data_IF_744548876508
#
_entry.id   IF_744548876508
#
_cell.length_a   1.000
_cell.length_b   1.000
_cell.length_c   1.000
_cell.angle_alpha   90.00
_cell.angle_beta   90.00
_cell.angle_gamma   90.00
#
_symmetry.space_group_name_H-M   'P 1'
#
loop_
_entity.id
_entity.type
_entity.pdbx_description
1 polymer ?
#
# COMPACT_ATOMS: atom_id res chain seq x y z
N UNK A 1 11.48 0.89 8.95
CA UNK A 1 10.90 0.56 7.64
C UNK A 1 12.34 1.01 6.80
N UNK A 2 12.59 -0.71 6.38
CA UNK A 2 13.83 -0.75 5.50
C UNK A 2 13.79 0.17 4.16
N UNK A 3 14.61 0.65 3.05
CA UNK A 3 14.16 1.12 1.90
C UNK A 3 15.13 0.44 1.21
N UNK A 4 14.63 0.38 0.05
CA UNK A 4 15.97 -0.07 -1.21
C UNK A 4 15.68 1.15 -2.20
N UNK A 5 16.71 1.65 -3.20
CA UNK A 5 16.34 1.98 -4.23
C UNK A 5 15.55 1.46 -5.37
N UNK A 6 15.09 2.08 -6.73
CA UNK A 6 14.06 1.68 -7.87
C UNK A 6 14.88 0.75 -8.44
N UNK A 7 16.09 0.82 -8.31
CA UNK A 7 16.98 -0.01 -8.92
C UNK A 7 16.78 -1.42 -8.44
N UNK A 8 17.55 -1.42 -7.42
CA UNK A 8 17.40 -2.84 -6.90
C UNK A 8 16.39 -3.53 -6.48
N UNK A 9 15.16 -2.95 -6.49
CA UNK A 9 13.88 -3.03 -6.35
C UNK A 9 13.62 -3.73 -7.42
N UNK A 10 13.65 -3.14 -8.65
CA UNK A 10 13.35 -3.87 -10.00
C UNK A 10 14.38 -5.12 -9.98
N UNK A 11 15.35 -4.70 -9.59
CA UNK A 11 16.20 -6.23 -10.08
C UNK A 11 16.20 -7.24 -9.06
N UNK A 12 16.10 -6.96 -8.29
CA UNK A 12 15.58 -8.39 -6.86
C UNK A 12 14.09 -8.31 -6.42
N UNK A 13 13.08 -8.08 -7.24
CA UNK A 13 12.02 -7.99 -7.15
C UNK A 13 11.09 -9.35 -6.56
N UNK A 14 11.66 -10.23 -7.02
CA UNK A 14 11.12 -11.30 -6.32
C UNK A 14 11.68 -11.58 -4.76
N UNK A 15 13.00 -11.47 -4.52
CA UNK A 15 13.45 -11.28 -3.24
C UNK A 15 12.47 -10.50 -2.35
N UNK A 16 12.14 -8.71 -3.17
CA UNK A 16 11.54 -8.31 -2.35
C UNK A 16 10.01 -8.57 -1.96
N UNK A 17 9.24 -9.46 -2.94
CA UNK A 17 8.10 -10.13 -2.77
C UNK A 17 8.54 -10.16 -1.66
N UNK A 18 9.30 -11.42 -1.35
CA UNK A 18 9.34 -12.09 0.20
C UNK A 18 9.24 -11.44 1.72
N UNK A 19 10.26 -10.12 1.32
CA UNK A 19 10.61 -9.13 2.44
C UNK A 19 9.35 -8.94 2.71
N UNK A 20 8.30 -8.36 1.95
CA UNK A 20 7.36 -7.44 2.34
C UNK A 20 6.61 -7.89 2.88
N UNK A 21 6.80 -9.71 3.00
CA UNK A 21 5.63 -10.10 3.64
C UNK A 21 6.05 -10.17 5.44
N UNK A 22 7.05 -9.96 5.54
CA UNK A 22 7.23 -9.33 6.81
C UNK A 22 7.47 -8.26 7.43
N UNK A 23 8.03 -7.06 6.25
CA UNK A 23 7.32 -5.54 7.29
C UNK A 23 7.27 -4.88 4.98
N UNK A 24 6.50 -4.11 5.34
CA UNK A 24 7.16 -2.43 4.58
C UNK A 24 8.05 -2.34 4.07
N UNK A 25 8.38 -2.00 2.90
CA UNK A 25 9.63 -1.69 2.01
C UNK A 25 10.02 -0.22 1.40
N UNK A 26 10.22 0.59 1.86
CA UNK A 26 10.46 2.09 1.05
C UNK A 26 10.87 1.46 -0.23
N UNK A 27 10.36 2.47 -1.46
CA UNK A 27 11.43 2.12 -2.38
C UNK A 27 11.62 3.54 -3.02
N UNK A 28 12.98 4.17 -3.19
CA UNK A 28 13.49 5.43 -3.28
C UNK A 28 13.91 5.51 -4.76
N UNK A 29 13.71 7.10 -5.44
CA UNK A 29 14.16 6.77 -6.92
C UNK A 29 14.71 8.23 -6.46
N UNK A 30 16.28 8.67 -6.79
CA UNK A 30 17.36 9.28 -6.85
C UNK A 30 17.13 10.24 -5.19
N UNK A 31 16.95 9.65 -4.55
CA UNK A 31 17.13 10.02 -3.03
C UNK A 31 16.02 10.64 -2.42
N UNK A 32 15.02 10.24 -3.22
CA UNK A 32 13.34 10.35 -2.64
C UNK A 32 12.88 9.47 -2.66
N UNK A 33 12.00 9.25 -1.81
CA UNK A 33 11.20 8.06 -1.77
C UNK A 33 9.42 8.22 -2.23
N UNK A 34 9.34 7.18 -3.16
CA UNK A 34 8.28 7.61 -4.08
C UNK A 34 7.79 6.42 -4.15
N UNK A 35 7.56 5.45 -3.24
CA UNK A 35 6.42 4.38 -3.16
C UNK A 35 6.91 3.20 -2.11
N UNK A 36 5.90 2.24 -1.67
CA UNK A 36 6.10 1.72 -0.56
C UNK A 36 5.61 0.08 -1.32
N UNK A 37 5.91 -0.88 -0.47
CA UNK A 37 5.82 -1.75 -1.30
C UNK A 37 5.04 -2.69 0.53
N UNK A 38 4.02 -3.30 0.46
CA UNK A 38 4.03 -4.25 1.78
C UNK A 38 3.30 -5.56 1.48
N UNK A 39 2.41 -6.23 2.32
CA UNK A 39 2.04 -7.66 1.77
C UNK A 39 0.52 -7.10 1.73
N UNK A 40 -0.01 -8.15 1.20
CA UNK A 40 -1.52 -7.58 0.95
C UNK A 40 -2.39 -7.52 2.32
N UNK A 41 -1.51 -8.54 3.27
CA UNK A 41 -2.36 -8.30 4.21
C UNK A 41 -2.17 -7.21 5.33
N UNK A 42 -0.72 -6.59 5.36
CA UNK A 42 -0.77 -5.12 5.83
C UNK A 42 -1.47 -4.45 5.44
N UNK A 43 -1.41 -4.29 3.63
CA UNK A 43 -2.51 -2.99 3.37
C UNK A 43 -3.84 -2.97 3.88
N UNK A 44 -4.25 -4.64 4.01
CA UNK A 44 -5.70 -5.07 4.65
C UNK A 44 -5.76 -4.02 5.77
N UNK A 45 -4.61 -4.44 6.47
CA UNK A 45 -4.98 -4.33 7.77
C UNK A 45 -4.60 -2.27 8.47
N UNK A 46 -4.12 -1.65 7.41
CA UNK A 46 -3.82 -0.47 6.95
C UNK A 46 -4.88 0.01 6.82
N UNK A 47 -5.80 -0.14 5.49
CA UNK A 47 -7.17 0.11 5.22
C UNK A 47 -8.34 0.12 6.43
N UNK A 48 -8.58 -0.79 6.74
CA UNK A 48 -8.99 -0.83 8.05
C UNK A 48 -9.19 0.39 8.85
N UNK A 49 -7.99 0.58 9.39
CA UNK A 49 -7.49 1.60 10.47
C UNK A 49 -8.25 2.77 9.62
N UNK A 50 -8.12 3.26 8.26
CA UNK A 50 -8.28 3.87 7.79
C UNK A 50 -9.98 3.98 7.58
N UNK A 51 -10.77 3.18 7.51
CA UNK A 51 -11.79 3.27 7.33
C UNK A 51 -12.49 3.34 8.82
N UNK A 52 -11.88 3.25 9.62
CA UNK A 52 -12.39 3.16 10.70
C UNK A 52 -12.65 4.48 11.48
N UNK A 53 -11.29 5.58 10.94
CA UNK A 53 -11.20 6.73 11.13
C UNK A 53 -12.21 7.90 10.00
N UNK A 54 -12.31 7.42 8.58
CA UNK A 54 -13.01 7.85 8.08
C UNK A 54 -14.92 7.68 8.56
N UNK A 55 -15.15 6.27 8.58
CA UNK A 55 -16.17 6.17 8.84
C UNK A 55 -16.86 7.42 10.20
N UNK A 56 -15.85 7.08 10.92
CA UNK A 56 -16.64 8.20 12.18
C UNK A 56 -16.84 9.44 11.47
N UNK A 57 -16.45 10.01 10.48
CA UNK A 57 -16.22 11.21 10.08
C UNK A 57 -17.86 11.04 8.96
N UNK A 58 -17.42 10.80 7.96
CA UNK A 58 -18.50 10.71 6.97
C UNK A 58 -19.31 9.72 7.17
N UNK A 59 -19.48 8.96 7.09
CA UNK A 59 -20.08 7.37 7.11
C UNK A 59 -21.04 7.16 6.25
N UNK A 60 -21.46 7.85 5.88
CA UNK A 60 -22.06 7.52 4.82
C UNK A 60 -21.87 7.80 2.91
N UNK A 61 -21.99 8.57 2.87
CA UNK A 61 -21.45 8.59 1.70
C UNK A 61 -20.83 8.24 0.81
N UNK A 62 -19.86 8.37 0.86
CA UNK A 62 -19.43 8.09 -0.03
C UNK A 62 -18.89 6.55 -0.24
N UNK A 63 -19.29 5.61 0.62
CA UNK A 63 -19.25 4.66 0.30
C UNK A 63 -18.93 3.92 -0.85
N UNK A 64 -20.43 4.12 -0.96
CA UNK A 64 -20.58 3.62 -2.32
C UNK A 64 -20.08 3.97 -3.50
N UNK A 65 -20.04 5.22 -3.64
CA UNK A 65 -19.17 6.12 -4.51
C UNK A 65 -17.90 5.08 -4.86
N UNK A 66 -17.38 4.95 -3.77
CA UNK A 66 -15.92 4.03 -3.68
C UNK A 66 -15.96 2.87 -4.15
N UNK A 67 -17.13 2.32 -3.67
CA UNK A 67 -16.83 0.93 -3.80
C UNK A 67 -17.06 0.51 -5.19
N UNK A 68 -17.89 1.38 -5.96
CA UNK A 68 -18.04 1.04 -7.32
C UNK A 68 -16.57 1.22 -8.22
N UNK A 69 -16.33 2.33 -7.83
CA UNK A 69 -15.13 2.45 -8.47
C UNK A 69 -14.06 1.45 -8.69
N UNK A 70 -14.00 1.30 -7.80
CA UNK A 70 -12.84 0.29 -8.00
C UNK A 70 -12.62 -0.54 -8.54
N UNK A 71 -13.86 -1.12 -8.44
CA UNK A 71 -13.82 -2.16 -9.00
C UNK A 71 -13.71 -2.29 -10.17
N UNK A 72 -13.50 -1.66 -10.79
CA UNK A 72 -13.12 -1.64 -11.97
C UNK A 72 -12.62 -1.79 -11.68
N UNK A 73 -12.39 -1.91 -11.92
CA UNK A 73 -11.22 -1.80 -11.92
C UNK A 73 -9.90 -3.02 -12.68
N UNK A 74 -10.76 -3.30 -12.51
CA UNK A 74 -10.25 -4.32 -12.83
C UNK A 74 -10.11 -4.39 -13.09
#
# INVERSE_FOLDING_TARGET
>A
MQSLTANTAKTKFGDLLMKVQREPIQINKNGSPVAVMMSCEEYEQLEALKLMVVKSRFEQAEVDALSDNLVDGD
#
